data_IF_794983351191
#
_entry.id   IF_794983351191
#
_cell.length_a   1.000
_cell.length_b   1.000
_cell.length_c   1.000
_cell.angle_alpha   90.00
_cell.angle_beta   90.00
_cell.angle_gamma   90.00
#
_symmetry.space_group_name_H-M   'P 1'
#
loop_
_entity.id
_entity.type
_entity.pdbx_description
1 polymer ?
#
# COMPACT_ATOMS: atom_id res chain seq x y z
N UNK A 1 87.06 11.05 19.20
CA UNK A 1 86.35 11.91 17.93
C UNK A 1 85.54 10.70 17.94
N UNK A 2 85.14 9.56 17.51
CA UNK A 2 84.57 8.27 17.12
C UNK A 2 83.35 8.11 17.85
N UNK A 3 83.80 8.20 19.42
CA UNK A 3 81.74 8.27 20.44
C UNK A 3 81.14 9.16 20.03
N UNK A 4 81.35 10.62 19.40
CA UNK A 4 80.23 11.53 19.60
C UNK A 4 79.44 11.54 18.33
N UNK A 5 79.91 10.91 17.36
CA UNK A 5 79.29 9.83 15.46
C UNK A 5 78.49 8.94 15.63
N UNK A 6 78.74 8.09 16.83
CA UNK A 6 77.72 6.73 16.92
C UNK A 6 76.35 7.72 17.98
N UNK A 7 76.17 8.64 18.48
CA UNK A 7 75.22 9.19 19.40
C UNK A 7 74.23 9.67 18.41
N UNK A 8 74.89 10.30 17.26
CA UNK A 8 74.28 11.12 16.37
C UNK A 8 73.67 10.39 15.74
N UNK A 9 73.89 9.24 15.09
CA UNK A 9 73.25 8.06 14.43
C UNK A 9 71.98 7.55 15.08
N UNK A 10 72.59 6.96 16.31
CA UNK A 10 71.40 6.19 17.36
C UNK A 10 70.47 7.30 17.69
N UNK A 11 70.50 8.77 17.66
CA UNK A 11 69.62 9.53 18.09
C UNK A 11 68.64 10.07 16.73
N UNK A 12 69.39 9.85 15.89
CA UNK A 12 68.89 9.83 14.44
C UNK A 12 67.58 8.86 14.10
N UNK A 13 68.38 7.92 13.83
CA UNK A 13 67.10 6.47 13.88
C UNK A 13 66.00 6.22 15.09
N UNK A 14 65.95 6.55 15.99
CA UNK A 14 65.13 6.47 17.13
C UNK A 14 64.06 7.91 16.55
N UNK A 15 64.66 8.93 16.41
CA UNK A 15 63.78 9.97 15.70
C UNK A 15 62.73 9.60 14.43
N UNK A 16 63.41 8.77 13.56
CA UNK A 16 63.17 8.56 12.19
C UNK A 16 61.79 7.20 12.99
N UNK A 17 61.81 6.32 13.82
CA UNK A 17 61.38 5.14 14.42
C UNK A 17 60.31 5.85 14.83
N UNK A 18 60.18 6.91 15.62
CA UNK A 18 59.13 7.51 16.25
C UNK A 18 58.61 7.91 15.43
N UNK A 19 58.46 8.68 14.20
CA UNK A 19 57.94 9.55 13.45
C UNK A 19 57.20 8.28 12.23
N UNK A 20 57.80 7.17 12.07
CA UNK A 20 57.34 6.33 11.52
C UNK A 20 56.07 5.95 12.52
N UNK A 21 56.01 5.42 13.45
CA UNK A 21 55.02 4.85 14.68
C UNK A 21 53.91 6.18 14.81
N UNK A 22 53.98 7.49 14.29
CA UNK A 22 53.19 8.21 13.96
C UNK A 22 52.45 8.78 13.10
N UNK A 23 52.98 7.70 11.91
CA UNK A 23 52.27 7.41 10.39
C UNK A 23 51.65 6.64 10.43
N UNK A 24 51.80 5.56 11.17
CA UNK A 24 51.13 4.31 11.32
C UNK A 24 49.67 4.26 12.32
N UNK A 25 50.12 5.40 13.23
CA UNK A 25 48.66 5.53 14.12
C UNK A 25 47.23 6.42 13.44
N UNK A 26 47.28 7.06 12.13
CA UNK A 26 46.65 7.63 11.70
C UNK A 26 45.31 7.38 10.99
N UNK A 27 45.11 5.79 11.16
CA UNK A 27 44.21 5.42 9.82
C UNK A 27 43.17 4.34 11.07
N UNK A 28 42.61 4.77 12.03
CA UNK A 28 41.54 4.54 12.64
C UNK A 28 40.52 5.45 12.81
N UNK A 29 40.16 6.48 12.50
CA UNK A 29 39.20 6.70 12.34
C UNK A 29 37.84 6.61 11.68
N UNK A 30 37.58 5.47 11.83
CA UNK A 30 36.48 4.83 11.29
C UNK A 30 35.09 5.88 11.71
N UNK A 31 34.76 6.85 10.71
CA UNK A 31 33.75 7.74 10.41
C UNK A 31 33.00 6.55 10.26
N UNK A 32 31.71 5.79 11.17
CA UNK A 32 30.88 5.14 10.67
C UNK A 32 29.73 6.50 9.95
N UNK A 33 30.31 6.51 8.67
CA UNK A 33 29.03 7.23 8.12
C UNK A 33 28.10 6.52 8.31
N UNK A 34 26.97 7.44 8.81
CA UNK A 34 25.81 6.90 9.46
C UNK A 34 25.41 5.93 8.43
N UNK A 35 25.29 4.62 8.50
CA UNK A 35 24.99 3.42 7.67
C UNK A 35 23.61 3.47 6.50
N UNK A 36 23.86 4.68 5.64
CA UNK A 36 23.23 5.18 4.75
C UNK A 36 22.12 3.88 4.43
N UNK A 37 20.95 3.63 4.14
CA UNK A 37 20.31 2.40 4.00
C UNK A 37 20.57 2.10 2.43
N UNK A 38 20.39 0.60 2.27
CA UNK A 38 20.33 0.18 0.83
C UNK A 38 19.47 -0.64 0.67
N UNK A 39 19.14 -1.11 -0.54
CA UNK A 39 17.78 -2.01 -1.15
C UNK A 39 17.31 -3.01 -0.39
N UNK A 40 18.18 -3.34 0.68
CA UNK A 40 17.85 -4.91 1.63
C UNK A 40 18.52 -4.34 2.58
N UNK A 41 19.01 -3.54 3.50
CA UNK A 41 19.37 -2.99 4.54
C UNK A 41 18.75 -1.65 5.04
N UNK A 42 18.65 -1.40 6.22
CA UNK A 42 18.45 -0.20 6.78
C UNK A 42 16.62 0.02 7.54
N UNK A 43 16.33 1.22 7.82
CA UNK A 43 14.85 1.18 8.47
C UNK A 43 14.67 2.52 7.84
N UNK A 44 12.95 2.14 7.05
CA UNK A 44 12.54 3.26 6.49
C UNK A 44 10.64 3.24 7.03
N UNK A 45 10.01 4.68 7.08
CA UNK A 45 8.95 5.07 7.18
C UNK A 45 8.09 5.46 5.60
N UNK A 46 7.26 4.31 6.28
CA UNK A 46 6.08 4.44 4.72
C UNK A 46 4.49 4.92 5.44
N UNK A 47 4.01 5.39 4.39
CA UNK A 47 2.36 5.83 4.83
C UNK A 47 1.49 4.86 4.06
N UNK A 48 0.42 3.90 4.32
CA UNK A 48 0.06 3.00 3.16
C UNK A 48 -1.39 3.93 3.74
N UNK A 49 -2.49 3.83 2.74
CA UNK A 49 -3.98 3.80 2.81
C UNK A 49 -4.68 2.87 3.70
N UNK A 50 -5.11 2.85 4.45
CA UNK A 50 -5.45 1.76 5.63
C UNK A 50 -6.54 0.59 4.97
N UNK A 51 -6.93 1.09 3.64
CA UNK A 51 -7.75 0.16 3.12
C UNK A 51 -6.80 -1.18 2.42
N UNK A 52 -5.31 -1.03 2.25
CA UNK A 52 -4.56 -1.94 2.13
C UNK A 52 -3.71 -2.70 2.79
N UNK A 53 -3.69 -2.47 4.34
CA UNK A 53 -3.57 -2.94 5.49
C UNK A 53 -2.88 -4.24 5.05
N UNK A 54 -3.97 -5.53 5.47
CA UNK A 54 -3.66 -6.45 5.24
C UNK A 54 -2.70 -7.20 4.39
N UNK A 55 -3.19 -7.30 3.22
CA UNK A 55 -1.83 -7.13 1.78
C UNK A 55 -0.35 -6.24 2.30
N UNK A 56 -0.42 -5.40 2.39
CA UNK A 56 1.20 -4.64 2.78
C UNK A 56 1.51 -5.33 4.01
N UNK A 57 1.01 -5.44 5.45
CA UNK A 57 1.36 -6.15 5.89
C UNK A 57 2.39 -7.48 5.76
N UNK A 58 1.56 -8.29 4.61
CA UNK A 58 2.03 -9.30 3.78
C UNK A 58 3.36 -8.97 3.27
N UNK A 59 3.23 -7.90 2.54
CA UNK A 59 4.38 -7.47 1.88
C UNK A 59 5.67 -7.69 2.64
N UNK A 60 5.29 -6.83 3.87
CA UNK A 60 6.34 -6.29 4.41
C UNK A 60 6.68 -7.15 5.20
N UNK A 61 6.07 -8.32 5.69
CA UNK A 61 6.66 -9.57 6.64
C UNK A 61 7.36 -10.46 5.53
N UNK A 62 7.01 -10.70 3.85
CA UNK A 62 8.09 -11.55 3.64
C UNK A 62 9.18 -10.60 3.07
N UNK A 63 9.37 -9.48 2.90
CA UNK A 63 10.18 -8.77 2.46
C UNK A 63 11.32 -8.91 3.70
N UNK A 64 11.11 -8.51 4.82
CA UNK A 64 11.36 -8.40 6.10
C UNK A 64 12.16 -10.22 5.72
N UNK A 65 11.45 -10.58 5.67
CA UNK A 65 12.03 -12.55 5.96
C UNK A 65 13.08 -12.75 4.90
N UNK A 66 13.28 -12.05 3.77
CA UNK A 66 13.94 -12.10 2.83
C UNK A 66 15.60 -11.53 3.46
N UNK A 67 15.23 -10.41 3.59
CA UNK A 67 16.22 -9.49 3.98
C UNK A 67 16.48 -8.98 5.59
N UNK A 68 16.82 -9.71 6.45
CA UNK A 68 16.47 -9.74 8.06
C UNK A 68 17.47 -8.34 8.25
N UNK A 69 18.44 -7.24 8.11
CA UNK A 69 18.77 -6.16 7.92
C UNK A 69 17.84 -5.15 7.60
N UNK A 70 16.57 -5.20 6.57
CA UNK A 70 15.48 -4.52 6.32
C UNK A 70 14.52 -4.23 7.20
N UNK A 71 14.16 -3.21 7.73
CA UNK A 71 13.38 -3.19 8.49
C UNK A 71 12.02 -1.80 7.85
N UNK A 72 10.81 -2.42 7.93
CA UNK A 72 9.79 -1.20 7.22
C UNK A 72 8.45 -0.97 8.05
N UNK A 73 8.48 0.36 8.38
CA UNK A 73 7.88 1.03 9.67
C UNK A 73 6.39 1.36 8.77
N UNK A 74 5.30 0.77 8.65
CA UNK A 74 4.16 1.05 7.73
C UNK A 74 3.37 2.19 8.77
N UNK A 75 3.00 3.21 8.56
CA UNK A 75 1.93 3.91 9.23
C UNK A 75 0.66 4.18 8.34
N UNK A 76 -0.40 3.38 9.03
CA UNK A 76 -1.70 3.19 8.48
C UNK A 76 -2.55 4.25 8.32
N UNK A 77 -3.21 5.25 7.47
CA UNK A 77 -3.97 6.20 7.27
C UNK A 77 -4.84 6.57 6.15
N UNK A 78 -5.67 7.30 6.64
CA UNK A 78 -6.10 7.81 5.63
C UNK A 78 -5.43 8.36 4.25
N UNK A 79 -6.38 8.45 2.70
CA UNK A 79 -5.15 8.22 1.32
C UNK A 79 -4.69 9.90 1.62
N UNK A 80 -5.68 10.88 1.97
CA UNK A 80 -5.34 11.98 2.15
C UNK A 80 -3.96 12.67 3.13
N UNK A 81 -3.98 11.76 3.95
CA UNK A 81 -2.87 11.56 5.52
C UNK A 81 -1.40 11.43 4.36
N UNK A 82 -1.86 10.39 3.64
CA UNK A 82 -0.89 9.17 2.86
C UNK A 82 0.40 10.90 2.09
N UNK A 83 -0.69 11.36 1.20
CA UNK A 83 -0.23 12.68 0.38
C UNK A 83 0.21 13.68 1.12
N UNK A 84 -0.22 14.34 2.41
CA UNK A 84 0.69 15.10 3.09
C UNK A 84 1.94 14.52 3.56
N UNK A 85 1.52 13.11 3.94
CA UNK A 85 3.47 13.11 4.64
C UNK A 85 4.27 12.69 3.56
N UNK A 86 3.90 12.61 2.11
CA UNK A 86 5.10 12.54 1.07
C UNK A 86 5.61 13.69 0.94
N UNK A 87 5.31 14.83 1.43
CA UNK A 87 5.89 15.67 1.74
C UNK A 87 7.35 15.87 2.71
N UNK A 88 6.71 15.33 3.77
CA UNK A 88 7.27 15.60 5.18
C UNK A 88 9.23 14.18 4.63
N UNK A 89 10.05 14.99 4.99
CA UNK A 89 11.30 14.20 5.31
C UNK A 89 11.03 12.68 5.42
N UNK A 90 10.97 12.71 6.41
CA UNK A 90 10.62 11.68 7.26
C UNK A 90 9.84 10.04 6.43
N UNK A 91 8.91 10.32 5.79
CA UNK A 91 8.45 9.46 5.05
C UNK A 91 9.06 9.29 3.75
N UNK A 92 9.26 7.88 2.90
CA UNK A 92 10.22 7.62 2.27
C UNK A 92 9.04 7.18 0.53
N UNK A 93 8.24 6.72 0.95
CA UNK A 93 7.29 6.08 0.26
C UNK A 93 5.44 6.15 0.94
N UNK A 94 4.75 6.38 0.17
CA UNK A 94 3.38 6.30 -0.08
C UNK A 94 2.79 5.01 -0.85
N UNK A 95 1.90 4.21 -0.33
CA UNK A 95 0.87 3.43 -1.14
C UNK A 95 -0.36 4.03 -1.12
N UNK A 96 -0.71 4.22 -2.04
CA UNK A 96 -2.33 4.81 -2.18
C UNK A 96 -2.87 4.17 -3.33
N UNK A 97 -4.37 5.30 -3.66
CA UNK A 97 -5.06 4.36 -4.67
C UNK A 97 -5.09 5.29 -6.12
N UNK A 98 -4.22 6.10 -6.69
CA UNK A 98 -3.97 6.88 -7.53
C UNK A 98 -1.98 7.01 -7.14
N UNK A 99 -1.92 7.93 -9.01
CA UNK A 99 -1.03 8.35 -9.04
C UNK A 99 -0.78 9.89 -8.71
N UNK A 100 0.22 10.63 -8.60
CA UNK A 100 0.36 11.80 -8.56
C UNK A 100 -0.30 12.25 -10.09
N UNK A 101 -1.33 13.73 -9.61
CA UNK A 101 -1.77 14.41 -10.52
C UNK A 101 -0.16 15.57 -11.57
N UNK A 102 -0.86 15.91 -12.34
CA UNK A 102 0.22 17.12 -13.11
C UNK A 102 0.76 18.22 -12.45
N UNK A 103 -0.45 18.44 -11.40
CA UNK A 103 -0.20 19.47 -10.79
C UNK A 103 0.79 19.44 -9.75
N UNK A 104 0.34 18.27 -8.81
CA UNK A 104 1.45 17.67 -7.99
C UNK A 104 2.59 17.26 -8.40
N UNK A 105 2.95 16.79 -9.47
CA UNK A 105 4.84 16.55 -10.60
C UNK A 105 4.92 17.63 -10.52
N UNK A 106 4.49 18.67 -11.42
CA UNK A 106 4.65 19.71 -11.48
C UNK A 106 5.22 20.35 -9.92
N UNK A 107 4.44 20.44 -9.06
CA UNK A 107 5.13 21.02 -7.75
C UNK A 107 6.30 20.59 -7.58
N UNK A 108 6.62 19.07 -7.47
CA UNK A 108 8.01 18.58 -6.53
C UNK A 108 8.95 18.74 -7.36
N UNK A 109 8.47 18.80 -9.30
CA UNK A 109 9.84 19.42 -9.84
C UNK A 109 10.12 20.80 -9.73
N UNK A 110 9.13 21.64 -9.67
CA UNK A 110 9.29 23.24 -10.04
C UNK A 110 9.81 23.80 -8.42
N UNK A 111 9.40 23.26 -7.36
CA UNK A 111 9.40 23.57 -5.97
C UNK A 111 10.43 22.98 -4.90
N UNK A 112 10.77 21.38 -5.02
CA UNK A 112 11.66 20.61 -4.26
C UNK A 112 12.63 20.14 -5.23
N UNK A 113 13.00 19.94 -6.63
CA UNK A 113 13.62 19.72 -7.76
C UNK A 113 14.02 18.02 -7.68
N UNK A 114 12.92 17.70 -7.25
CA UNK A 114 12.43 15.87 -7.03
C UNK A 114 11.44 15.47 -7.90
N UNK A 115 11.76 14.46 -8.83
CA UNK A 115 10.75 13.75 -9.32
C UNK A 115 10.59 12.18 -8.50
N UNK A 116 9.36 11.96 -7.79
CA UNK A 116 9.10 10.50 -6.73
C UNK A 116 8.87 9.83 -8.13
N UNK A 117 9.59 8.71 -7.98
CA UNK A 117 9.03 7.60 -9.01
C UNK A 117 7.64 7.02 -8.12
N UNK A 118 6.87 6.74 -9.44
CA UNK A 118 5.37 6.18 -9.07
C UNK A 118 4.99 4.82 -9.75
N UNK A 119 4.42 3.68 -9.71
CA UNK A 119 3.71 2.94 -10.69
C UNK A 119 2.65 2.02 -9.75
N UNK A 120 1.82 1.52 -10.59
CA UNK A 120 0.77 0.93 -10.55
C UNK A 120 1.33 -0.28 -10.20
N UNK A 121 1.06 -0.93 -8.90
CA UNK A 121 1.28 -2.21 -8.88
C UNK A 121 0.15 -3.16 -8.58
N UNK A 122 -1.18 -3.12 -8.35
CA UNK A 122 -1.93 -4.15 -8.61
C UNK A 122 -3.30 -3.27 -8.70
N UNK A 123 -4.43 -4.12 -9.01
CA UNK A 123 -5.78 -3.39 -9.44
C UNK A 123 -6.56 -3.86 -7.85
N UNK A 124 -7.20 -3.29 -7.07
CA UNK A 124 -8.27 -3.66 -6.14
C UNK A 124 -9.48 -3.52 -6.81
N UNK A 125 -10.23 -3.69 -5.41
CA UNK A 125 -11.70 -3.54 -5.77
C UNK A 125 -12.80 -3.01 -4.50
N UNK A 126 -13.32 -2.07 -4.64
CA UNK A 126 -14.32 -2.04 -3.39
C UNK A 126 -15.45 -2.62 -2.82
N UNK A 127 -15.22 -3.70 -2.64
CA UNK A 127 -16.05 -4.83 -2.03
C UNK A 127 -17.46 -4.27 -1.21
N UNK A 128 -18.65 -4.41 -1.90
CA UNK A 128 -20.00 -4.34 -0.91
C UNK A 128 -20.03 -5.36 0.15
N UNK A 129 -20.10 -5.52 1.16
CA UNK A 129 -20.50 -6.54 2.01
C UNK A 129 -21.67 -5.90 2.88
N UNK A 130 -22.93 -6.75 3.07
CA UNK A 130 -23.93 -7.14 3.58
C UNK A 130 -24.20 -7.94 5.00
N UNK A 131 -25.27 -8.27 6.26
CA UNK A 131 -25.13 -8.84 7.23
C UNK A 131 -25.67 -10.29 6.56
N UNK A 132 -25.20 -11.05 6.94
CA UNK A 132 -25.30 -12.49 6.42
C UNK A 132 -27.01 -13.13 6.74
N UNK A 133 -27.46 -11.97 7.45
CA UNK A 133 -29.01 -12.21 7.68
C UNK A 133 -29.96 -11.49 6.53
N UNK A 134 -28.89 -10.65 6.18
CA UNK A 134 -30.02 -9.70 5.38
C UNK A 134 -30.78 -10.90 3.79
N UNK A 135 -31.85 -10.08 3.34
CA UNK A 135 -31.97 -10.75 2.44
C UNK A 135 -31.56 -10.65 1.09
N UNK A 136 -31.32 -9.65 0.95
CA UNK A 136 -30.65 -8.69 -0.26
C UNK A 136 -28.89 -8.92 0.08
N UNK A 137 -28.87 -9.16 -1.51
CA UNK A 137 -27.20 -9.49 -1.51
C UNK A 137 -26.91 -9.24 -3.15
N UNK A 138 -27.96 -8.53 -3.91
CA UNK A 138 -27.66 -8.29 -5.44
C UNK A 138 -27.79 -6.44 -5.84
N UNK A 139 -27.02 -6.32 -5.81
CA UNK A 139 -27.46 -4.69 -6.40
C UNK A 139 -26.62 -4.15 -7.47
N UNK A 140 -27.98 -3.39 -8.29
CA UNK A 140 -27.40 -2.39 -9.35
C UNK A 140 -26.48 -1.30 -8.82
N UNK A 141 -25.72 -0.58 -9.51
CA UNK A 141 -25.11 0.66 -9.56
C UNK A 141 -25.92 2.04 -9.33
N UNK A 142 -27.18 1.87 -9.63
CA UNK A 142 -28.61 2.61 -9.54
C UNK A 142 -28.66 2.31 -8.13
N UNK A 143 -29.03 1.24 -7.78
CA UNK A 143 -29.59 1.02 -6.44
C UNK A 143 -28.09 1.78 -5.17
N UNK A 144 -26.83 1.41 -5.84
CA UNK A 144 -25.80 2.31 -4.47
C UNK A 144 -26.27 3.59 -4.69
N UNK A 145 -26.22 4.03 -5.72
CA UNK A 145 -26.13 5.31 -5.65
C UNK A 145 -27.32 5.87 -5.14
N UNK A 146 -28.76 5.22 -5.28
CA UNK A 146 -29.62 6.08 -4.56
C UNK A 146 -29.91 5.56 -3.28
N UNK A 147 -29.10 4.38 -2.50
CA UNK A 147 -28.99 4.28 -1.06
C UNK A 147 -28.22 5.49 -0.57
N UNK A 148 -26.73 6.17 -1.30
CA UNK A 148 -25.52 7.19 -0.96
C UNK A 148 -26.34 8.45 -0.74
N UNK A 149 -27.40 8.75 -2.20
CA UNK A 149 -27.54 10.15 -2.09
C UNK A 149 -28.92 10.44 -1.67
N UNK A 150 -29.55 9.21 -1.07
CA UNK A 150 -30.81 9.21 -0.96
C UNK A 150 -32.22 9.30 -1.45
N UNK A 151 -31.69 9.40 -2.78
CA UNK A 151 -33.45 9.16 -3.79
C UNK A 151 -33.93 8.32 -3.89
N UNK A 152 -33.67 7.23 -3.56
CA UNK A 152 -34.57 5.94 -3.60
C UNK A 152 -35.56 5.45 -2.51
N UNK A 153 -35.35 6.23 -1.42
CA UNK A 153 -36.79 5.85 -0.36
C UNK A 153 -35.57 4.78 0.53
N UNK A 154 -35.15 4.08 -0.26
CA UNK A 154 -34.54 2.97 0.21
C UNK A 154 -34.08 2.79 2.09
N UNK A 155 -34.52 1.41 2.74
CA UNK A 155 -34.38 1.56 4.03
C UNK A 155 -32.80 1.61 4.03
N UNK A 156 -32.40 0.66 3.16
CA UNK A 156 -30.67 0.53 3.78
C UNK A 156 -30.00 1.89 3.95
N UNK A 157 -28.89 1.53 5.02
CA UNK A 157 -27.84 3.10 4.56
C UNK A 157 -26.14 2.38 4.44
N UNK A 158 -25.66 3.30 4.18
CA UNK A 158 -24.29 2.75 3.87
C UNK A 158 -23.44 2.90 5.19
N UNK A 159 -22.06 2.25 5.50
CA UNK A 159 -21.18 2.87 6.55
C UNK A 159 -19.95 2.46 5.06
N UNK A 160 -18.81 3.28 5.99
CA UNK A 160 -17.43 3.84 5.43
C UNK A 160 -16.44 3.85 6.53
N UNK A 161 -15.33 3.68 5.96
CA UNK A 161 -14.37 3.68 6.65
C UNK A 161 -13.67 5.13 6.93
N UNK A 162 -14.43 6.01 7.10
CA UNK A 162 -13.69 7.16 7.37
C UNK A 162 -15.32 7.89 6.91
N UNK A 163 -15.31 9.45 7.28
CA UNK A 163 -16.38 10.79 6.71
C UNK A 163 -15.67 11.33 5.35
N UNK A 164 -14.23 11.43 5.12
CA UNK A 164 -13.83 12.51 4.72
C UNK A 164 -12.20 11.39 4.32
N UNK A 165 -11.53 12.11 3.07
CA UNK A 165 -10.08 11.56 3.00
C UNK A 165 -10.01 10.20 3.10
N UNK A 166 -10.73 9.42 3.15
CA UNK A 166 -10.36 8.32 2.63
C UNK A 166 -10.64 8.16 1.37
N UNK A 167 -9.98 6.49 0.75
CA UNK A 167 -9.77 6.37 -0.43
C UNK A 167 -11.56 5.54 -1.36
N UNK A 168 -11.68 5.09 -0.16
CA UNK A 168 -12.88 4.73 -0.52
C UNK A 168 -14.09 5.24 -0.38
N UNK A 169 -14.20 6.27 0.27
CA UNK A 169 -15.10 7.77 0.21
C UNK A 169 -15.01 8.37 -1.19
N UNK A 170 -13.23 8.47 -1.72
CA UNK A 170 -12.91 9.44 -2.88
C UNK A 170 -13.38 8.62 -3.98
N UNK A 171 -13.29 7.40 -3.75
CA UNK A 171 -13.54 6.20 -4.80
C UNK A 171 -15.45 6.84 -5.22
N UNK A 172 -16.35 6.26 -4.16
CA UNK A 172 -17.68 6.95 -4.17
C UNK A 172 -17.93 7.86 -4.47
N UNK A 173 -17.41 9.16 -3.54
CA UNK A 173 -18.10 10.04 -4.60
C UNK A 173 -17.89 10.72 -6.27
N UNK A 174 -16.23 10.14 -6.44
CA UNK A 174 -16.11 10.36 -7.89
C UNK A 174 -16.60 9.20 -8.56
N UNK A 175 -16.56 8.38 -8.59
CA UNK A 175 -17.09 7.03 -9.45
C UNK A 175 -18.50 6.59 -9.52
N UNK A 176 -18.94 6.35 -8.21
CA UNK A 176 -20.47 6.22 -8.35
C UNK A 176 -21.30 7.40 -8.18
N UNK A 177 -21.06 8.12 -7.16
CA UNK A 177 -22.36 10.30 -7.30
C UNK A 177 -21.84 10.54 -8.48
N UNK A 178 -20.54 10.71 -8.78
CA UNK A 178 -19.81 11.55 -10.35
C UNK A 178 -20.31 13.16 -9.49
N UNK A 179 -19.38 13.06 -8.23
CA UNK A 179 -19.22 14.56 -7.39
C UNK A 179 -20.20 14.99 -6.87
N UNK A 180 -21.56 14.40 -7.06
CA UNK A 180 -22.39 14.14 -5.84
C UNK A 180 -22.40 14.53 -3.82
N UNK A 181 -22.70 14.88 -3.05
CA UNK A 181 -22.71 14.44 -2.06
C UNK A 181 -23.66 13.45 -1.45
N UNK A 182 -22.84 12.80 -0.21
CA UNK A 182 -24.12 11.68 0.26
C UNK A 182 -24.86 12.42 1.05
N UNK A 183 -26.63 11.96 1.43
CA UNK A 183 -27.17 11.90 2.48
C UNK A 183 -26.95 12.10 3.54
N UNK A 184 -26.54 12.68 4.18
CA UNK A 184 -26.03 12.52 5.79
C UNK A 184 -26.61 11.72 6.51
N UNK A 185 -27.90 11.68 6.51
CA UNK A 185 -29.02 10.86 7.15
C UNK A 185 -28.48 8.71 6.54
N UNK A 186 -28.28 8.92 5.51
CA UNK A 186 -27.72 7.51 5.09
C UNK A 186 -26.56 7.28 5.09
N UNK A 187 -25.56 8.02 4.48
CA UNK A 187 -24.03 7.20 4.81
C UNK A 187 -23.56 7.56 6.57
N UNK A 188 -22.94 6.75 7.11
CA UNK A 188 -22.17 6.77 8.28
C UNK A 188 -20.92 6.17 8.24
N UNK A 189 -20.01 6.50 9.15
CA UNK A 189 -18.55 6.10 8.93
C UNK A 189 -18.27 5.44 10.45
N UNK A 190 -17.32 4.56 10.12
CA UNK A 190 -16.27 4.09 11.30
C UNK A 190 -15.10 4.26 11.56
N UNK A 191 -14.24 4.20 12.31
CA UNK A 191 -12.97 4.45 12.16
C UNK A 191 -11.84 3.78 11.54
N UNK A 192 -12.38 2.65 10.86
CA UNK A 192 -11.21 1.82 10.14
C UNK A 192 -12.15 0.75 9.09
N UNK A 193 -11.51 -0.05 8.21
CA UNK A 193 -11.84 -1.07 7.69
C UNK A 193 -12.71 -2.48 8.30
N UNK A 194 -12.30 -2.21 9.94
CA UNK A 194 -12.02 -3.45 10.87
C UNK A 194 -13.55 -3.30 11.10
N UNK A 195 -13.73 -1.77 11.64
CA UNK A 195 -14.49 -1.24 12.24
C UNK A 195 -16.46 -1.50 10.99
N UNK A 196 -15.81 -1.03 9.84
CA UNK A 196 -16.80 -1.78 8.60
C UNK A 196 -17.43 -2.53 8.69
N UNK A 197 -16.68 -3.71 8.89
CA UNK A 197 -16.96 -4.99 8.52
C UNK A 197 -17.63 -5.59 10.30
N UNK A 198 -17.15 -5.06 11.24
CA UNK A 198 -17.93 -5.31 12.03
C UNK A 198 -18.84 -4.74 12.94
N UNK A 199 -19.17 -3.47 12.10
CA UNK A 199 -20.99 -2.93 11.83
C UNK A 199 -21.83 -3.83 11.44
N UNK A 200 -21.53 -4.03 10.02
CA UNK A 200 -22.46 -4.90 9.07
C UNK A 200 -22.63 -6.15 9.52
N UNK A 201 -21.10 -6.81 10.43
CA UNK A 201 -21.53 -7.94 10.98
C UNK A 201 -22.68 -8.21 12.19
N UNK A 202 -23.27 -6.48 12.98
CA UNK A 202 -24.29 -6.46 14.22
C UNK A 202 -25.09 -5.51 13.57
N UNK A 203 -25.81 -5.12 11.96
CA UNK A 203 -26.54 -4.44 11.49
C UNK A 203 -27.25 -5.09 10.36
N UNK A 204 -28.33 -5.19 10.59
CA UNK A 204 -29.40 -5.38 9.02
C UNK A 204 -29.68 -3.96 8.55
N UNK A 205 -29.49 -4.43 7.20
CA UNK A 205 -29.97 -3.44 5.89
C UNK A 205 -28.84 -2.37 5.94
N UNK A 206 -27.77 -2.37 6.22
CA UNK A 206 -26.45 -1.97 6.07
C UNK A 206 -25.85 -2.24 4.98
N UNK A 207 -25.13 -1.72 3.91
CA UNK A 207 -23.98 -1.87 3.14
C UNK A 207 -22.51 -1.52 3.84
N UNK A 208 -21.41 -2.28 3.74
CA UNK A 208 -20.20 -1.88 4.00
C UNK A 208 -19.32 -1.85 2.91
N UNK A 209 -18.65 -0.88 2.93
CA UNK A 209 -17.57 -0.78 1.83
C UNK A 209 -16.24 -0.62 2.54
N UNK A 210 -15.25 -2.01 1.93
CA UNK A 210 -13.97 -2.36 1.80
C UNK A 210 -13.14 -2.64 1.10
N UNK A 211 -11.84 -2.52 1.41
CA UNK A 211 -11.08 -2.94 0.22
C UNK A 211 -10.98 -4.77 0.20
N UNK A 212 -11.36 -4.91 -0.75
CA UNK A 212 -10.87 -6.63 -1.26
C UNK A 212 -10.33 -7.26 -0.65
N UNK A 213 -9.02 -6.91 -0.53
CA UNK A 213 -7.96 -7.51 0.66
C UNK A 213 -8.20 -7.47 2.26
N UNK A 214 -9.32 -6.96 2.56
CA UNK A 214 -9.65 -7.48 4.38
C UNK A 214 -10.83 -8.51 3.88
N UNK A 215 -11.12 -9.07 3.20
CA UNK A 215 -12.69 -9.88 3.35
C UNK A 215 -12.35 -11.03 1.97
N UNK A 216 -11.70 -11.32 1.10
CA UNK A 216 -11.07 -11.82 -0.15
C UNK A 216 -10.70 -13.25 0.30
N UNK A 217 -9.84 -12.81 0.88
CA UNK A 217 -8.68 -14.07 1.42
C UNK A 217 -9.34 -15.13 2.19
N UNK A 218 -9.37 -16.25 1.51
CA UNK A 218 -10.29 -17.78 2.21
C UNK A 218 -9.14 -18.42 2.64
N UNK A 219 -8.50 -18.18 2.89
CA UNK A 219 -6.84 -18.62 3.30
C UNK A 219 -6.74 -17.94 4.88
N UNK A 220 -6.87 -16.80 5.20
CA UNK A 220 -6.83 -15.72 5.92
C UNK A 220 -7.87 -16.52 7.10
N UNK A 221 -7.52 -16.77 8.19
CA UNK A 221 -8.45 -17.26 9.60
C UNK A 221 -9.38 -15.83 9.94
N UNK A 222 -8.91 -15.08 9.82
CA UNK A 222 -9.67 -13.72 10.54
C UNK A 222 -10.53 -13.32 9.68
N UNK A 223 -9.99 -13.58 8.17
CA UNK A 223 -11.21 -13.18 7.00
C UNK A 223 -12.24 -14.07 7.24
N UNK A 224 -11.70 -15.38 7.20
CA UNK A 224 -12.82 -16.51 7.17
C UNK A 224 -13.96 -16.36 8.29
N UNK A 225 -13.19 -15.44 9.79
CA UNK A 225 -14.33 -15.25 10.51
C UNK A 225 -15.31 -14.28 10.45
N UNK A 226 -14.22 -13.42 9.38
CA UNK A 226 -15.71 -12.16 9.18
C UNK A 226 -16.77 -12.91 7.98
N UNK A 227 -16.22 -13.99 7.24
CA UNK A 227 -16.97 -14.29 6.11
C UNK A 227 -18.32 -15.10 6.82
N UNK A 228 -18.37 -15.69 8.48
CA UNK A 228 -19.29 -16.02 8.71
C UNK A 228 -20.39 -15.32 9.16
N UNK A 229 -20.26 -13.97 9.17
CA UNK A 229 -20.99 -12.99 9.78
C UNK A 229 -21.71 -12.32 8.58
N UNK A 230 -20.79 -12.21 7.67
CA UNK A 230 -20.78 -10.86 6.48
C UNK A 230 -20.84 -11.31 5.16
N UNK A 231 -21.12 -11.33 4.34
CA UNK A 231 -21.30 -11.98 2.87
C UNK A 231 -20.78 -10.79 1.92
N UNK A 232 -19.89 -10.69 0.78
CA UNK A 232 -19.65 -10.43 -0.20
C UNK A 232 -21.09 -10.12 -1.24
N UNK A 233 -21.71 -9.04 -1.24
CA UNK A 233 -22.66 -8.75 -2.09
C UNK A 233 -22.01 -9.10 -3.59
N UNK A 234 -22.80 -9.57 -4.74
CA UNK A 234 -23.15 -9.27 -6.16
C UNK A 234 -23.52 -7.99 -6.71
N UNK A 235 -22.30 -7.33 -7.44
CA UNK A 235 -22.87 -6.06 -8.47
C UNK A 235 -22.99 -6.13 -9.94
N UNK A 236 -24.20 -5.37 -10.32
CA UNK A 236 -24.37 -5.54 -11.80
C UNK A 236 -23.34 -5.36 -12.62
N UNK A 237 -22.48 -6.09 -13.41
CA UNK A 237 -21.66 -6.45 -14.26
C UNK A 237 -21.55 -4.91 -15.19
N UNK A 238 -20.74 -4.33 -15.26
CA UNK A 238 -20.39 -3.76 -16.99
C UNK A 238 -20.45 -4.45 -17.82
N UNK A 239 -21.04 -5.37 -18.04
CA UNK A 239 -21.01 -6.37 -19.17
C UNK A 239 -22.51 -6.73 -19.35
N UNK A 240 -23.04 -7.57 -20.07
CA UNK A 240 -24.84 -7.57 -20.24
C UNK A 240 -25.68 -7.74 -19.62
N UNK A 241 -26.91 -6.68 -19.31
CA UNK A 241 -27.50 -6.52 -18.51
C UNK A 241 -28.25 -7.74 -17.45
N UNK A 242 -28.39 -7.31 -16.43
CA UNK A 242 -28.70 -8.72 -15.53
C UNK A 242 -27.79 -9.62 -14.98
N UNK A 243 -26.85 -9.02 -15.25
CA UNK A 243 -25.09 -10.14 -14.75
C UNK A 243 -24.79 -9.82 -13.48
N UNK A 244 -24.91 -9.93 -12.69
CA UNK A 244 -24.45 -10.25 -10.70
C UNK A 244 -23.16 -10.63 -10.96
N UNK A 245 -21.88 -9.96 -10.26
CA UNK A 245 -20.71 -10.33 -10.31
C UNK A 245 -20.02 -10.02 -8.95
N UNK A 246 -19.39 -10.67 -8.71
CA UNK A 246 -18.62 -10.57 -7.41
C UNK A 246 -17.27 -10.33 -7.52
N UNK A 247 -16.32 -9.41 -6.67
CA UNK A 247 -15.09 -8.94 -7.19
C UNK A 247 -13.96 -10.02 -7.08
N UNK A 248 -13.90 -11.13 -7.83
CA UNK A 248 -13.14 -11.71 -8.04
C UNK A 248 -12.26 -11.91 -8.75
N UNK A 249 -11.11 -12.10 -8.81
CA UNK A 249 -9.54 -11.66 -9.30
C UNK A 249 -10.30 -11.79 -11.30
N UNK A 250 -10.57 -12.64 -11.40
CA UNK A 250 -11.18 -12.53 -13.28
C UNK A 250 -12.18 -11.30 -13.55
N UNK A 251 -12.96 -10.85 -12.56
CA UNK A 251 -14.03 -10.12 -12.88
C UNK A 251 -13.05 -8.70 -12.94
N UNK A 252 -12.11 -8.62 -11.76
CA UNK A 252 -11.45 -7.17 -11.48
C UNK A 252 -10.52 -6.77 -12.62
N UNK A 253 -9.52 -8.10 -13.00
CA UNK A 253 -9.11 -8.14 -14.35
C UNK A 253 -9.65 -7.31 -15.57
N UNK A 254 -10.82 -8.22 -15.80
CA UNK A 254 -11.91 -7.78 -17.23
C UNK A 254 -12.48 -7.04 -16.83
N UNK A 255 -12.46 -5.86 -15.78
CA UNK A 255 -13.24 -5.13 -14.86
C UNK A 255 -14.41 -4.75 -15.33
N UNK A 256 -15.36 -6.55 -14.95
CA UNK A 256 -16.78 -6.76 -15.47
C UNK A 256 -17.21 -6.37 -13.70
N UNK A 257 -16.53 -6.52 -12.95
CA UNK A 257 -16.63 -5.96 -11.54
C UNK A 257 -16.70 -4.37 -11.46
N UNK A 258 -18.16 -3.30 -11.51
CA UNK A 258 -17.51 -1.95 -11.32
C UNK A 258 -17.08 -1.10 -10.35
N UNK A 259 -16.89 -1.54 -9.60
CA UNK A 259 -15.84 -0.99 -8.57
C UNK A 259 -14.28 -1.29 -8.11
N UNK A 260 -13.75 -1.31 -9.24
CA UNK A 260 -12.17 -1.41 -9.52
C UNK A 260 -11.59 -0.50 -9.19
N UNK A 261 -10.16 -0.16 -8.22
CA UNK A 261 -9.82 0.83 -8.63
C UNK A 261 -8.04 0.65 -8.40
N UNK A 262 -6.96 1.52 -8.84
CA UNK A 262 -5.85 1.09 -8.40
C UNK A 262 -4.94 1.14 -7.11
N UNK A 263 -4.28 0.33 -7.40
CA UNK A 263 -2.81 0.56 -6.09
C UNK A 263 -1.83 0.94 -6.85
N UNK A 264 -1.09 1.51 -5.73
CA UNK A 264 0.12 2.86 -6.53
C UNK A 264 1.31 2.65 -5.69
N UNK A 265 2.40 2.96 -5.62
CA UNK A 265 3.38 3.47 -4.59
C UNK A 265 3.88 5.13 -5.07
N UNK A 266 4.17 5.57 -4.56
CA UNK A 266 4.78 6.64 -4.91
C UNK A 266 6.16 6.87 -4.20
N UNK A 267 7.39 7.01 -4.17
CA UNK A 267 8.74 6.92 -3.69
C UNK A 267 9.44 8.04 -4.11
N UNK A 268 9.73 8.38 -2.62
CA UNK A 268 10.53 10.04 -2.37
C UNK A 268 12.20 9.32 -2.33
N UNK A 269 12.88 8.34 -3.13
CA UNK A 269 13.97 8.36 -3.38
C UNK A 269 14.62 8.85 -4.65
N UNK A 270 15.91 9.33 -4.33
CA UNK A 270 17.19 9.48 -5.68
C UNK A 270 18.31 8.79 -5.96
N UNK A 271 18.52 7.74 -4.80
CA UNK A 271 19.39 6.85 -4.39
C UNK A 271 18.83 5.68 -4.51
N UNK A 272 20.04 4.34 -4.67
CA UNK A 272 19.66 3.17 -4.22
C UNK A 272 19.62 2.35 -2.39
N UNK A 273 18.18 3.29 -2.33
CA UNK A 273 17.88 3.20 -0.56
C UNK A 273 16.84 1.75 -0.58
N UNK A 274 16.03 1.31 0.25
CA UNK A 274 15.19 0.90 1.11
C UNK A 274 14.07 0.65 0.53
N UNK A 275 13.48 2.29 0.34
CA UNK A 275 12.30 2.58 -0.49
C UNK A 275 12.16 1.60 -1.73
N UNK A 276 13.76 2.30 -2.35
CA UNK A 276 13.47 1.44 -4.36
C UNK A 276 13.73 0.00 -3.77
N UNK A 277 14.72 -0.54 -3.04
CA UNK A 277 14.72 -1.88 -2.74
C UNK A 277 12.71 -2.67 -2.47
N UNK A 278 12.31 -2.21 -1.26
CA UNK A 278 10.66 -2.81 -1.25
C UNK A 278 9.83 -2.18 -2.57
N UNK A 279 10.09 -1.32 -3.32
CA UNK A 279 9.50 -1.06 -4.59
C UNK A 279 9.53 -1.64 -5.46
N UNK A 280 10.66 -2.17 -5.99
CA UNK A 280 11.45 -3.39 -6.66
C UNK A 280 10.71 -4.41 -6.13
N UNK A 281 10.70 -4.55 -4.88
CA UNK A 281 10.51 -6.27 -4.60
C UNK A 281 8.53 -6.26 -4.29
N UNK A 282 7.72 -5.38 -4.93
CA UNK A 282 6.30 -5.56 -4.70
C UNK A 282 5.57 -5.11 -5.89
N UNK A 283 6.91 -4.96 -6.91
CA UNK A 283 6.62 -5.15 -8.57
C UNK A 283 7.21 -5.66 -8.92
N UNK A 284 7.65 -7.05 -8.25
CA UNK A 284 8.30 -8.30 -9.15
C UNK A 284 7.80 -9.24 -8.79
N UNK A 285 8.18 -11.24 -9.15
CA UNK A 285 7.02 -11.91 -9.17
C UNK A 285 6.33 -12.16 -7.97
N UNK A 286 7.71 -12.04 -6.97
CA UNK A 286 7.17 -12.52 -4.95
C UNK A 286 6.31 -11.42 -4.77
N UNK A 287 6.60 -9.89 -4.55
CA UNK A 287 5.41 -9.32 -4.30
C UNK A 287 3.91 -9.34 -5.00
N UNK A 288 3.94 -9.43 -6.37
CA UNK A 288 2.73 -10.01 -7.52
C UNK A 288 1.94 -10.84 -6.71
N UNK A 289 2.72 -12.16 -6.49
CA UNK A 289 2.58 -13.37 -5.82
C UNK A 289 1.27 -12.94 -4.70
N UNK A 290 2.24 -12.53 -4.19
CA UNK A 290 1.67 -11.61 -2.51
C UNK A 290 0.09 -10.94 -3.09
N UNK A 291 0.00 -9.92 -3.64
CA UNK A 291 -1.24 -9.32 -4.20
C UNK A 291 -2.37 -10.32 -4.93
N UNK A 292 -2.13 -11.05 -5.78
CA UNK A 292 -2.73 -12.38 -6.26
C UNK A 292 -3.22 -13.06 -5.15
N UNK A 293 -2.60 -13.42 -4.15
CA UNK A 293 -2.92 -14.35 -2.90
C UNK A 293 -3.96 -13.55 -1.76
N UNK A 294 -3.62 -12.30 -2.13
CA UNK A 294 -4.44 -11.24 -1.14
C UNK A 294 -5.95 -11.00 -1.84
N UNK A 295 -6.28 -11.85 -3.03
CA UNK A 295 -7.42 -11.57 -4.03
C UNK A 295 -7.51 -10.29 -4.94
N UNK A 296 -5.96 -9.15 -4.79
CA UNK A 296 -6.18 -8.49 -5.95
C UNK A 296 -6.06 -8.86 -7.56
N UNK A 297 -5.62 -8.11 -8.37
CA UNK A 297 -4.95 -8.63 -9.41
C UNK A 297 -3.76 -8.16 -9.74
N UNK A 298 -2.73 -8.41 -9.34
CA UNK A 298 -1.15 -8.32 -9.97
C UNK A 298 -1.39 -7.19 -11.11
N UNK A 299 -0.54 -6.40 -11.55
CA UNK A 299 -0.43 -5.01 -12.61
C UNK A 299 0.91 -5.82 -13.06
N UNK A 300 1.50 -6.66 -12.81
CA UNK A 300 2.89 -6.46 -13.45
C UNK A 300 3.44 -7.67 -14.17
N UNK A 301 2.38 -8.83 -13.54
CA UNK A 301 2.13 -10.18 -13.81
C UNK A 301 1.78 -10.38 -15.48
N UNK A 302 2.55 -11.04 -16.21
CA UNK A 302 1.98 -11.13 -17.65
C UNK A 302 1.74 -13.03 -17.36
N UNK A 303 0.40 -13.13 -17.12
CA UNK A 303 -0.23 -14.75 -17.21
C UNK A 303 -0.35 -15.20 -18.79
N UNK A 304 0.69 -16.51 -19.09
CA UNK A 304 0.49 -16.96 -20.15
C UNK A 304 -0.79 -18.02 -19.76
N UNK A 305 -1.60 -18.29 -19.88
CA UNK A 305 -2.35 -19.32 -20.34
C UNK A 305 -1.77 -20.43 -21.27
N UNK A 306 -1.18 -21.52 -20.71
CA UNK A 306 -0.93 -22.58 -21.68
C UNK A 306 -1.91 -23.53 -21.50
N UNK A 307 -2.31 -23.52 -22.57
CA UNK A 307 -3.26 -24.72 -23.06
C UNK A 307 -2.48 -26.19 -22.59
N UNK A 308 -3.31 -26.87 -21.29
CA UNK A 308 -2.27 -27.98 -20.89
C UNK A 308 -3.72 -29.39 -21.58
N UNK A 309 -2.56 -30.34 -22.61
CA UNK A 309 -3.79 -31.17 -23.31
C UNK A 309 -3.29 -32.50 -22.15
N UNK A 310 -4.08 -33.41 -21.45
CA UNK A 310 -3.99 -34.23 -20.40
C UNK A 310 -4.15 -35.29 -21.52
N UNK A 311 -2.93 -35.77 -21.68
CA UNK A 311 -2.67 -37.21 -23.06
C UNK A 311 -3.40 -38.56 -21.73
#
# INVERSE_FOLDING_TARGET
MIVKLINGRMNWMLMVAAFAVILFSGCSGHNERPDLDSSNRGTIHISVDESFKPVIDSQIQVFEALYPKAKIIADYKSEAECFKDLIKDSTRMIIVTRGLTDEEEKFYKDSLTFYPAFDKVANDAVAVIVNNSDPDSLFSMDKIRGILDGSTGDKQTAVFDGLRETSTIRFAIDSILKGKSFDPKKVFAEKNSLGVINYVANHKNVLGFVGVSWIGNKEDTSQLSFLKKVRIAALECTCPEGTFVKPYQANIERRRYPMVRGLYYILKENYNGLGGGFANFITYEKGQLIFMRSYLWPAKMNFTIRSATLN
#
